data_IF_977860770590
#
_entry.id   IF_977860770590
#
_cell.length_a   1.000
_cell.length_b   1.000
_cell.length_c   1.000
_cell.angle_alpha   90.00
_cell.angle_beta   90.00
_cell.angle_gamma   90.00
#
_symmetry.space_group_name_H-M   'P 1'
#
loop_
_entity.id
_entity.type
_entity.pdbx_description
1 polymer ?
#
# COMPACT_ATOMS: atom_id res chain seq x y z
N UNK A 1 -6.65 -8.05 14.57
CA UNK A 1 -5.65 -7.09 13.18
C UNK A 1 -5.33 -5.57 14.37
N UNK A 2 -6.14 -5.08 15.01
CA UNK A 2 -5.99 -4.17 15.92
C UNK A 2 -4.82 -4.07 16.94
N UNK A 3 -4.40 -5.24 17.57
CA UNK A 3 -3.43 -5.58 17.60
C UNK A 3 -2.16 -4.79 17.09
N UNK A 4 -1.91 -6.09 16.24
CA UNK A 4 -0.56 -5.91 14.93
C UNK A 4 -0.69 -4.57 14.79
N UNK A 5 -1.52 -3.52 14.21
CA UNK A 5 -1.78 -2.54 13.28
C UNK A 5 -1.27 -1.84 14.63
N UNK A 6 -1.89 -1.76 15.77
CA UNK A 6 -1.60 -1.00 16.82
C UNK A 6 0.28 -0.99 17.55
N UNK A 7 0.68 -2.23 16.89
CA UNK A 7 1.92 -2.15 17.81
C UNK A 7 2.59 -1.62 16.26
N UNK A 8 2.70 -1.84 15.50
CA UNK A 8 3.64 -1.39 14.01
C UNK A 8 3.78 -0.01 13.69
N UNK A 9 2.62 0.78 14.11
CA UNK A 9 1.97 2.30 14.09
C UNK A 9 2.49 2.75 15.12
N UNK A 10 1.77 2.25 16.48
CA UNK A 10 2.14 2.97 17.99
C UNK A 10 3.63 2.28 18.43
N UNK A 11 3.63 1.62 18.83
CA UNK A 11 4.86 1.08 19.81
C UNK A 11 6.50 0.88 18.56
N UNK A 12 5.97 0.97 17.76
CA UNK A 12 7.21 0.35 16.76
C UNK A 12 7.48 2.13 15.73
N UNK A 13 6.48 3.05 15.86
CA UNK A 13 6.04 4.70 15.18
C UNK A 13 6.48 3.84 13.57
N UNK A 14 5.95 3.32 13.23
CA UNK A 14 6.44 2.63 11.43
C UNK A 14 5.55 3.17 10.36
N UNK A 15 4.79 4.32 11.21
CA UNK A 15 3.49 4.96 10.46
C UNK A 15 4.09 6.18 9.26
N UNK A 16 5.26 7.12 9.41
CA UNK A 16 5.98 7.82 8.54
C UNK A 16 6.67 6.87 7.69
N UNK A 17 7.73 5.90 8.38
CA UNK A 17 8.59 4.97 7.48
C UNK A 17 7.65 4.24 6.70
N UNK A 18 6.43 3.86 6.92
CA UNK A 18 5.78 2.83 6.05
C UNK A 18 4.87 3.61 4.86
N UNK A 19 4.83 4.27 4.97
CA UNK A 19 3.77 5.96 4.39
C UNK A 19 4.75 6.30 3.55
N UNK A 20 6.09 6.69 3.95
CA UNK A 20 7.26 7.69 2.79
C UNK A 20 7.75 5.66 2.03
N UNK A 21 8.08 4.79 2.51
CA UNK A 21 8.73 2.98 2.13
C UNK A 21 7.07 3.24 0.51
N UNK A 22 6.09 3.04 1.39
CA UNK A 22 4.91 2.65 0.29
C UNK A 22 4.90 3.69 -1.21
N UNK A 23 5.09 5.19 -1.04
CA UNK A 23 5.41 6.05 -2.04
C UNK A 23 6.43 5.93 -2.79
N UNK A 24 7.58 6.08 -2.03
CA UNK A 24 8.78 5.63 -3.35
C UNK A 24 8.33 4.56 -4.11
N UNK A 25 8.46 3.54 -3.07
CA UNK A 25 7.93 2.03 -3.71
C UNK A 25 6.72 2.06 -4.93
N UNK A 26 5.75 2.67 -4.79
CA UNK A 26 4.64 3.47 -6.03
C UNK A 26 4.91 3.63 -7.13
N UNK A 27 5.77 4.98 -6.55
CA UNK A 27 6.61 6.08 -7.75
C UNK A 27 7.26 5.22 -8.57
N UNK A 28 8.05 3.84 -8.10
CA UNK A 28 9.31 3.28 -8.62
C UNK A 28 8.72 2.67 -9.51
N UNK A 29 7.34 1.85 -9.04
CA UNK A 29 6.34 0.33 -9.53
C UNK A 29 6.08 0.87 -11.33
N UNK A 30 5.66 2.46 -10.63
CA UNK A 30 5.11 2.94 -11.95
C UNK A 30 6.33 3.71 -12.86
N UNK A 31 7.14 4.09 -12.75
CA UNK A 31 8.48 4.21 -13.78
C UNK A 31 8.89 2.59 -14.55
N UNK A 32 8.40 1.71 -13.67
CA UNK A 32 9.36 0.50 -14.31
C UNK A 32 8.46 -0.32 -14.53
N UNK A 33 6.94 0.13 -14.86
CA UNK A 33 5.69 -0.72 -14.91
C UNK A 33 5.92 -2.17 -14.26
N UNK A 34 5.82 -2.18 -13.39
CA UNK A 34 6.62 -3.74 -12.20
C UNK A 34 5.33 -3.86 -11.99
N UNK A 35 4.45 -5.06 -11.62
CA UNK A 35 3.84 -5.51 -11.15
C UNK A 35 3.86 -5.98 -9.81
N UNK A 36 5.12 -6.64 -9.94
CA UNK A 36 5.01 -6.81 -8.10
C UNK A 36 5.59 -5.78 -7.49
N UNK A 37 6.67 -4.64 -8.17
CA UNK A 37 6.82 -3.28 -6.80
C UNK A 37 5.58 -2.84 -6.25
N UNK A 38 4.89 -2.61 -7.32
CA UNK A 38 3.46 -2.43 -6.93
C UNK A 38 2.36 -3.01 -6.24
N UNK A 39 2.43 -4.56 -6.22
CA UNK A 39 1.84 -4.88 -5.10
C UNK A 39 2.59 -4.63 -3.50
N UNK A 40 4.27 -4.70 -3.45
CA UNK A 40 4.86 -4.23 -2.60
C UNK A 40 4.38 -2.84 -1.77
N UNK A 41 4.31 -1.93 -2.98
CA UNK A 41 3.74 -1.00 -2.02
C UNK A 41 2.00 -0.71 -1.59
N UNK A 42 1.14 -1.96 -2.01
CA UNK A 42 -0.02 -1.90 -1.29
C UNK A 42 0.37 -2.61 -0.33
N UNK A 43 0.98 -3.76 -0.22
CA UNK A 43 0.96 -4.25 1.09
C UNK A 43 1.90 -3.67 2.33
N UNK A 44 2.88 -2.26 1.86
CA UNK A 44 3.27 -1.16 2.47
C UNK A 44 2.55 -0.66 3.00
N UNK A 45 1.35 0.01 2.25
CA UNK A 45 0.41 1.43 2.70
C UNK A 45 -0.69 0.48 3.29
N UNK A 46 -1.30 -0.70 3.37
CA UNK A 46 -2.31 -1.45 3.64
C UNK A 46 -2.17 -1.22 5.66
N UNK A 47 -1.00 -1.16 6.67
CA UNK A 47 -1.15 -0.70 7.33
C UNK A 47 -1.76 0.89 7.82
N UNK A 48 -1.41 1.70 7.10
CA UNK A 48 -1.39 2.98 7.15
C UNK A 48 -3.18 3.04 6.88
N UNK A 49 -3.70 2.79 5.91
CA UNK A 49 -5.02 2.96 5.16
C UNK A 49 -5.77 2.17 6.04
N UNK A 50 -6.05 0.91 6.72
CA UNK A 50 -6.03 0.27 8.06
C UNK A 50 -6.29 1.73 9.11
N UNK A 51 -5.39 2.17 9.78
CA UNK A 51 -5.33 3.40 10.77
C UNK A 51 -6.05 4.54 10.36
N UNK A 52 -6.18 4.71 9.16
CA UNK A 52 -6.99 6.13 8.44
C UNK A 52 -8.78 5.26 8.14
N UNK A 53 -8.82 4.27 8.52
CA UNK A 53 -10.68 3.67 8.13
C UNK A 53 -11.00 3.88 9.64
N UNK A 54 -9.93 3.77 10.63
CA UNK A 54 -10.53 4.11 12.10
C UNK A 54 -10.27 5.23 12.62
N UNK A 55 -9.49 5.88 12.56
CA UNK A 55 -8.90 7.33 13.28
C UNK A 55 -7.64 7.83 12.09
N UNK A 56 -8.27 9.32 11.39
CA UNK A 56 -9.66 9.87 11.29
C UNK A 56 -10.67 8.83 10.55
N UNK A 57 -12.24 8.67 11.08
CA UNK A 57 -12.92 7.70 10.35
C UNK A 57 -13.29 8.09 8.98
N UNK A 58 -12.12 7.88 7.93
CA UNK A 58 -12.59 7.60 6.48
C UNK A 58 -13.01 5.94 6.28
N UNK A 59 -13.81 5.69 6.33
CA UNK A 59 -14.36 4.06 6.32
C UNK A 59 -13.58 3.32 4.75
N UNK A 60 -13.62 4.61 4.39
CA UNK A 60 -13.06 4.32 2.30
C UNK A 60 -11.72 3.90 1.99
N UNK A 61 -10.87 4.35 3.25
CA UNK A 61 -9.38 4.82 3.24
C UNK A 61 -8.76 3.16 2.94
N UNK A 62 -9.67 2.11 3.98
CA UNK A 62 -9.34 0.66 3.27
C UNK A 62 -9.12 0.04 2.36
N UNK A 63 -9.41 0.79 1.41
CA UNK A 63 -9.85 0.37 -0.11
C UNK A 63 -8.71 1.03 -0.82
N UNK A 64 -7.85 2.01 -0.22
CA UNK A 64 -6.68 2.57 -1.33
C UNK A 64 -5.94 1.37 -1.67
N UNK A 65 -5.33 0.53 -1.28
CA UNK A 65 -4.59 -0.07 -1.45
C UNK A 65 -4.95 -1.52 -2.68
N UNK A 66 -6.63 -1.10 -2.92
CA UNK A 66 -6.82 -1.83 -3.78
C UNK A 66 -6.88 -1.13 -5.59
N UNK A 67 -6.47 -0.09 -5.87
CA UNK A 67 -6.14 0.85 -6.75
C UNK A 67 -4.55 0.27 -7.02
N UNK A 68 -3.64 -0.34 -6.30
CA UNK A 68 -2.41 0.03 -6.31
C UNK A 68 -2.83 -2.10 -7.22
N UNK A 69 -3.69 -2.74 -6.18
CA UNK A 69 -3.85 -3.89 -6.55
C UNK A 69 -4.35 -4.05 -8.17
N UNK A 70 -5.21 -3.60 -8.69
CA UNK A 70 -5.84 -3.30 -9.81
C UNK A 70 -4.77 -2.69 -10.99
N UNK A 71 -3.95 -1.78 -10.13
CA UNK A 71 -2.67 -1.26 -11.39
C UNK A 71 -1.51 -2.35 -11.48
N UNK A 72 -1.16 -3.23 -10.69
CA UNK A 72 -0.25 -4.53 -10.52
C UNK A 72 -1.07 -5.52 -11.84
N UNK A 73 -2.32 -5.94 -11.38
CA UNK A 73 -3.02 -7.15 -12.48
C UNK A 73 -2.93 -6.29 -14.24
N UNK A 74 -3.29 -4.98 -13.64
CA UNK A 74 -3.25 -4.21 -15.25
C UNK A 74 -1.53 -4.46 -15.69
N UNK A 75 -0.56 -4.30 -15.28
CA UNK A 75 1.11 -4.40 -15.70
C UNK A 75 1.62 -5.81 -15.78
N UNK A 76 0.63 -6.22 -14.92
CA UNK A 76 0.73 -7.83 -15.08
C UNK A 76 0.80 -8.65 -16.22
N UNK A 77 -0.93 -8.37 -16.90
CA UNK A 77 -1.34 -8.69 -18.19
C UNK A 77 -0.61 -7.70 -19.48
N UNK A 78 -0.61 -6.74 -19.16
CA UNK A 78 0.24 -6.45 -20.17
C UNK A 78 2.07 -6.92 -20.26
N UNK A 79 2.19 -7.17 -19.60
CA UNK A 79 3.64 -8.08 -19.40
C UNK A 79 3.45 -9.33 -20.15
N UNK A 80 2.52 -9.99 -20.22
CA UNK A 80 2.49 -11.36 -20.66
C UNK A 80 1.83 -11.14 -21.86
N UNK A 81 1.40 -9.97 -22.67
CA UNK A 81 1.13 -9.77 -24.04
C UNK A 81 2.09 -9.23 -25.07
N UNK A 82 3.12 -8.95 -24.43
CA UNK A 82 4.91 -8.46 -24.96
C UNK A 82 5.51 -9.55 -24.69
#
# INVERSE_FOLDING_TARGET
>A
MEGIIGVLLGTLGLFYPLLLASVITFVYALIKRSWIWMLISAILLYPDAWFFSGYPPFPWAKFVPLIQVILAIIFYLLKRKR
#
